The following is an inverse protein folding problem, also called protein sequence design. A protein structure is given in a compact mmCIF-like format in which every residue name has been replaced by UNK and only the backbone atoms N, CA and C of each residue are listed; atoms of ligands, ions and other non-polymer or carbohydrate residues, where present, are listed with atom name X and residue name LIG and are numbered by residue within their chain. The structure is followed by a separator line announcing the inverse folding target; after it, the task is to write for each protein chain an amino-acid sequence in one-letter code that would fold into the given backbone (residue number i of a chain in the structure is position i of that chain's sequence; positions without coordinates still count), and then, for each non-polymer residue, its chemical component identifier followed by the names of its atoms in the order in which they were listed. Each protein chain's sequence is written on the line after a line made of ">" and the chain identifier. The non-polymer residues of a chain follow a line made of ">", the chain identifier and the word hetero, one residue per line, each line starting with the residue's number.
data_IF_002514165748
#
_entry.id   IF_002514165748
#
_cell.length_a   1.000
_cell.length_b   1.000
_cell.length_c   1.000
_cell.angle_alpha   90.00
_cell.angle_beta   90.00
_cell.angle_gamma   90.00
#
_symmetry.space_group_name_H-M   'P 1'
#
loop_
_entity.id
_entity.type
_entity.pdbx_description
1 polymer ?
#
# COMPACT_ATOMS: atom_id res chain seq x y z
N UNK A 1 11.26 7.10 26.67
CA UNK A 1 12.08 7.94 24.95
C UNK A 1 13.21 7.42 24.45
N UNK A 2 12.71 6.13 24.39
CA UNK A 2 13.41 5.14 23.41
C UNK A 2 12.98 4.33 22.65
N UNK A 3 11.73 4.71 22.45
CA UNK A 3 11.24 3.32 21.28
C UNK A 3 10.81 4.03 19.49
N UNK A 4 11.32 6.26 19.67
CA UNK A 4 10.91 6.23 18.52
C UNK A 4 12.44 6.39 17.16
N UNK A 5 13.12 6.87 17.84
CA UNK A 5 14.69 6.11 17.22
C UNK A 5 15.12 4.67 16.65
N UNK A 6 14.64 3.57 16.91
CA UNK A 6 14.72 2.35 16.46
C UNK A 6 13.87 2.00 15.89
N UNK A 7 12.48 2.76 15.62
CA UNK A 7 11.57 2.16 14.56
C UNK A 7 11.65 3.17 12.98
N UNK A 8 13.02 3.58 13.36
CA UNK A 8 13.23 4.31 12.15
C UNK A 8 14.61 3.40 10.65
N UNK A 9 14.68 2.70 11.15
CA UNK A 9 15.47 1.54 10.55
C UNK A 9 14.93 0.36 9.82
N UNK A 10 14.23 0.00 10.58
CA UNK A 10 13.63 -1.58 10.07
C UNK A 10 12.27 -1.61 9.17
N UNK A 11 11.78 -0.38 8.88
CA UNK A 11 10.57 -0.09 7.91
C UNK A 11 10.94 0.38 6.46
N UNK A 12 12.17 1.00 6.56
CA UNK A 12 12.83 1.64 5.14
C UNK A 12 12.73 0.67 4.10
N UNK A 13 13.14 -0.79 3.83
CA UNK A 13 12.91 -1.75 2.98
C UNK A 13 11.29 -1.84 2.85
N UNK A 14 10.43 -1.94 3.68
CA UNK A 14 9.23 -2.07 3.21
C UNK A 14 8.45 -0.98 2.71
N UNK A 15 9.02 0.29 3.56
CA UNK A 15 8.53 1.30 2.21
C UNK A 15 8.82 1.19 0.95
N UNK A 16 10.11 1.04 0.54
CA UNK A 16 10.91 1.05 -0.59
C UNK A 16 10.10 -0.16 -1.88
N UNK A 17 9.60 -1.55 -1.15
CA UNK A 17 8.92 -2.18 -1.97
C UNK A 17 7.27 -1.69 -2.01
N UNK A 18 7.03 -1.20 -0.91
CA UNK A 18 5.48 -0.54 -1.17
C UNK A 18 5.88 0.56 -2.44
N UNK A 19 6.40 1.45 -2.51
CA UNK A 19 6.57 2.27 -3.58
C UNK A 19 6.67 1.82 -4.91
N UNK A 20 7.55 0.53 -5.08
CA UNK A 20 7.40 -0.15 -6.18
C UNK A 20 6.29 -0.80 -6.63
N UNK A 21 5.65 -1.81 -5.18
CA UNK A 21 4.37 -2.18 -5.66
C UNK A 21 3.08 -1.22 -5.78
N UNK A 22 3.52 0.29 -6.06
CA UNK A 22 2.47 1.49 -5.90
C UNK A 22 2.71 1.57 -7.81
N UNK A 23 3.72 1.56 -7.89
CA UNK A 23 3.78 1.74 -9.94
C UNK A 23 3.41 0.71 -10.15
N UNK A 24 3.80 -0.97 -9.83
CA UNK A 24 2.78 -2.02 -10.39
C UNK A 24 1.91 -1.64 -10.72
N UNK A 25 0.93 -1.34 -9.53
CA UNK A 25 -0.18 -1.35 -9.23
C UNK A 25 -1.35 -0.41 -10.47
N UNK A 26 -0.38 0.94 -10.25
CA UNK A 26 -1.03 2.05 -11.54
C UNK A 26 -0.78 1.28 -12.97
N UNK A 27 0.40 0.81 -12.99
CA UNK A 27 0.55 0.39 -14.63
C UNK A 27 -0.52 -0.98 -14.97
N UNK A 28 -1.06 -2.36 -14.27
CA UNK A 28 -1.64 -2.71 -14.72
C UNK A 28 -3.31 -2.23 -14.83
N UNK A 29 -3.53 -0.67 -13.65
CA UNK A 29 -4.84 -0.38 -13.65
C UNK A 29 -5.23 0.64 -14.99
N UNK A 30 -3.83 1.41 -15.42
CA UNK A 30 -3.74 2.28 -16.41
C UNK A 30 -3.39 1.89 -18.02
N UNK A 31 -3.07 0.54 -17.85
CA UNK A 31 -2.78 -1.06 -18.91
C UNK A 31 -1.56 0.36 -19.73
N UNK A 32 -0.16 1.00 -19.54
CA UNK A 32 -0.10 1.60 -20.61
C UNK A 32 1.44 0.77 -21.11
N UNK A 33 1.50 -0.85 -20.27
CA UNK A 33 2.29 -1.49 -20.91
C UNK A 33 1.47 -2.49 -21.94
N UNK A 34 0.07 -2.46 -21.90
CA UNK A 34 0.00 -2.56 -23.89
C UNK A 34 -0.30 -2.07 -24.55
N UNK A 35 0.27 -0.37 -24.93
CA UNK A 35 0.87 0.02 -25.90
C UNK A 35 2.30 -0.54 -26.06
N UNK A 36 3.07 -0.55 -25.40
CA UNK A 36 4.86 -1.07 -25.36
C UNK A 36 4.76 -2.70 -25.84
N UNK A 37 4.59 -3.61 -24.78
CA UNK A 37 4.40 -5.19 -25.50
C UNK A 37 3.40 -5.86 -24.79
N UNK A 38 2.41 -6.61 -25.22
CA UNK A 38 1.38 -7.48 -25.23
C UNK A 38 2.21 -8.64 -23.82
N UNK A 39 3.13 -9.27 -24.53
CA UNK A 39 3.92 -10.57 -23.35
C UNK A 39 4.15 -10.11 -21.97
N UNK A 40 5.19 -8.29 -21.95
CA UNK A 40 5.34 -8.02 -21.07
C UNK A 40 3.77 -7.64 -20.29
N UNK A 41 3.02 -7.21 -20.45
CA UNK A 41 1.74 -7.10 -20.19
C UNK A 41 1.02 -8.17 -19.29
N UNK A 42 1.10 -9.23 -20.25
CA UNK A 42 0.35 -10.09 -19.64
C UNK A 42 1.48 -10.96 -18.32
N UNK A 43 2.68 -11.06 -18.45
CA UNK A 43 3.57 -11.35 -17.32
C UNK A 43 3.59 -10.67 -16.20
N UNK A 44 3.11 -9.06 -16.12
CA UNK A 44 3.31 -8.50 -15.12
C UNK A 44 1.93 -8.03 -14.22
N UNK A 45 0.87 -8.49 -15.42
CA UNK A 45 -1.18 -8.56 -14.67
C UNK A 45 -1.13 -10.26 -14.07
N UNK A 46 -0.19 -10.91 -14.78
CA UNK A 46 -0.85 -12.12 -14.09
C UNK A 46 0.11 -12.77 -12.70
N UNK A 47 1.27 -12.19 -12.73
CA UNK A 47 2.36 -12.77 -11.86
C UNK A 47 2.57 -11.98 -10.63
N UNK A 48 3.03 -10.47 -11.34
CA UNK A 48 3.72 -9.52 -10.42
C UNK A 48 2.29 -9.05 -9.80
N UNK A 49 1.46 -8.54 -10.46
CA UNK A 49 0.44 -7.73 -9.45
C UNK A 49 -0.71 -8.63 -8.44
N UNK A 50 -0.72 -9.73 -8.94
CA UNK A 50 -1.46 -10.41 -8.12
C UNK A 50 -0.99 -10.42 -7.00
N UNK A 51 0.36 -10.24 -6.38
CA UNK A 51 1.17 -10.05 -5.02
C UNK A 51 1.39 -8.96 -4.66
N UNK A 52 1.88 -7.97 -5.64
CA UNK A 52 1.93 -6.38 -5.70
C UNK A 52 0.56 -5.66 -5.17
N UNK A 53 -0.83 -5.78 -5.35
CA UNK A 53 -1.98 -5.34 -5.01
C UNK A 53 -2.28 -5.42 -3.78
N UNK A 54 -2.30 -6.97 -3.22
CA UNK A 54 -2.89 -7.26 -1.74
C UNK A 54 -1.27 -6.70 -0.77
N UNK A 55 -0.61 -6.67 -1.24
CA UNK A 55 0.60 -6.26 -0.29
C UNK A 55 0.78 -4.38 -0.36
N UNK A 56 0.80 -4.02 -1.57
CA UNK A 56 0.70 -2.50 -1.02
C UNK A 56 -0.82 -2.01 -0.72
N UNK A 57 -1.87 -2.33 -0.70
CA UNK A 57 -3.03 -2.29 0.20
C UNK A 57 -2.79 -2.51 1.57
N UNK A 58 -2.35 -3.63 2.11
CA UNK A 58 -2.18 -3.99 3.72
C UNK A 58 -1.40 -3.00 3.89
N UNK A 59 -0.14 -2.26 3.23
CA UNK A 59 1.03 -1.53 4.07
C UNK A 59 0.32 -0.05 3.72
N UNK A 60 -0.34 0.24 3.25
CA UNK A 60 -1.36 1.38 2.72
C UNK A 60 -1.71 1.17 4.06
N UNK A 61 -3.25 0.78 4.25
CA UNK A 61 -4.17 0.42 5.23
C UNK A 61 -3.40 0.42 6.59
N UNK A 62 -2.07 -0.43 6.70
CA UNK A 62 -1.15 -0.45 8.23
C UNK A 62 -0.94 0.85 8.54
N UNK A 63 -0.10 1.52 7.47
CA UNK A 63 0.32 2.96 7.84
C UNK A 63 -0.85 3.92 8.41
N UNK A 64 -2.17 4.06 8.01
CA UNK A 64 -2.80 4.98 8.10
C UNK A 64 -3.39 4.51 9.27
N UNK A 65 -3.64 3.52 9.91
CA UNK A 65 -4.27 3.58 10.95
C UNK A 65 -3.35 3.36 12.10
N UNK A 66 -1.50 2.93 11.96
CA UNK A 66 -0.61 3.07 12.68
C UNK A 66 -0.25 4.92 13.16
N UNK A 67 -0.37 5.79 12.07
CA UNK A 67 -0.36 7.10 12.32
C UNK A 67 -1.24 7.44 13.04
N UNK A 68 -2.25 7.18 12.98
CA UNK A 68 -3.72 8.05 13.24
C UNK A 68 -3.59 7.75 15.65
N UNK A 69 -3.38 8.96 15.81
CA UNK A 69 -3.72 8.35 17.51
C UNK A 69 -4.31 7.99 17.80
N UNK A 70 -4.44 6.48 18.51
CA UNK A 70 -5.91 5.86 18.82
C UNK A 70 -7.02 6.78 19.83
N UNK A 71 -6.68 8.08 20.27
CA UNK A 71 -8.73 8.37 20.66
C UNK A 71 -8.74 9.12 19.21
N UNK A 72 -8.39 9.58 18.11
CA UNK A 72 -8.59 10.11 17.05
C UNK A 72 -9.35 8.97 16.06
N UNK A 73 -8.51 7.75 16.09
CA UNK A 73 -9.24 6.97 15.52
C UNK A 73 -10.44 6.27 16.32
N UNK A 74 -10.48 5.67 17.25
CA UNK A 74 -12.35 5.47 17.80
C UNK A 74 -13.37 6.59 17.71
N UNK A 75 -13.00 7.83 17.82
CA UNK A 75 -13.61 9.00 17.48
C UNK A 75 -13.94 8.91 16.04
N UNK A 76 -13.35 8.82 15.09
CA UNK A 76 -13.81 8.72 13.64
C UNK A 76 -14.18 7.44 13.05
N UNK A 77 -13.52 6.08 14.01
CA UNK A 77 -14.83 5.11 13.16
C UNK A 77 -16.20 5.50 14.04
N UNK A 78 -16.59 6.08 15.36
CA UNK A 78 -17.63 5.87 15.89
C UNK A 78 -18.76 6.94 15.07
N UNK A 79 -18.10 7.74 14.60
CA UNK A 79 -18.74 9.11 13.52
C UNK A 79 -18.53 8.24 12.52
N UNK A 80 -18.03 7.25 11.92
CA UNK A 80 -18.23 7.15 10.40
C UNK A 80 -19.62 6.04 10.55
N UNK A 81 -19.04 4.70 11.59
CA UNK A 81 -20.13 3.24 11.87
C UNK A 81 -21.78 4.40 12.22
N UNK A 82 -22.28 5.54 12.74
CA UNK A 82 -22.98 6.28 13.35
C UNK A 82 -23.69 6.97 12.15
N UNK A 83 -23.15 7.19 10.72
CA UNK A 83 -23.37 8.01 9.69
C UNK A 83 -23.98 6.70 8.35
N UNK A 84 -23.67 5.99 8.64
CA UNK A 84 -24.82 4.53 7.45
C UNK A 84 -26.21 3.95 8.96
#
# INVERSE_FOLDING_TARGET
>A
MMDEVQRNKDYKLIDLIKFLCAYLVIGIHTRPLQAVSVLLDKVVYYNISNYAVPFFYACTGYFLIVKQPEKDLYIKLGYRIKRF
#
